data_IF_308191598644
#
_entry.id   IF_308191598644
#
_cell.length_a   1.000
_cell.length_b   1.000
_cell.length_c   1.000
_cell.angle_alpha   90.00
_cell.angle_beta   90.00
_cell.angle_gamma   90.00
#
_symmetry.space_group_name_H-M   'P 1'
#
loop_
_entity.id
_entity.type
_entity.pdbx_description
1 polymer ?
#
# COMPACT_ATOMS: atom_id res chain seq x y z
N UNK A 1 -0.40 45.13 -36.56
CA UNK A 1 -1.77 44.89 -37.29
C UNK A 1 -2.48 43.48 -36.84
N UNK A 2 -3.15 43.35 -36.47
CA UNK A 2 -4.06 42.08 -36.09
C UNK A 2 -3.57 41.88 -34.55
N UNK A 3 -4.83 42.13 -33.42
CA UNK A 3 -5.13 41.57 -32.14
C UNK A 3 -6.02 40.27 -32.61
N UNK A 4 -5.93 39.10 -31.62
CA UNK A 4 -6.90 38.47 -31.38
C UNK A 4 -6.87 37.96 -29.87
N UNK A 5 -7.05 37.81 -29.05
CA UNK A 5 -9.28 38.02 -28.51
C UNK A 5 -8.82 36.66 -27.92
N UNK A 6 -8.85 36.29 -26.88
CA UNK A 6 -9.07 34.90 -26.28
C UNK A 6 -9.97 35.14 -25.23
N UNK A 7 -11.16 34.39 -25.28
CA UNK A 7 -12.47 34.80 -24.78
C UNK A 7 -12.39 33.79 -23.50
N UNK A 8 -13.09 34.09 -22.46
CA UNK A 8 -13.29 33.48 -20.96
C UNK A 8 -14.35 32.89 -21.40
N UNK A 9 -14.43 31.36 -21.03
CA UNK A 9 -15.55 30.99 -20.70
C UNK A 9 -15.77 30.65 -19.54
N UNK A 10 -17.24 30.69 -18.95
CA UNK A 10 -17.72 30.45 -17.60
C UNK A 10 -18.02 29.19 -17.75
N UNK A 11 -17.45 28.17 -16.73
CA UNK A 11 -17.87 26.92 -16.64
C UNK A 11 -19.26 27.04 -15.04
N UNK A 12 -20.72 26.75 -15.97
CA UNK A 12 -21.35 26.24 -14.71
C UNK A 12 -21.65 25.34 -13.90
N UNK A 13 -21.23 24.98 -12.86
CA UNK A 13 -21.09 23.63 -12.09
C UNK A 13 -23.22 23.47 -11.69
N UNK A 14 -22.92 22.57 -12.80
CA UNK A 14 -24.61 21.54 -12.08
C UNK A 14 -24.14 20.43 -11.03
N UNK A 15 -24.78 20.96 -10.15
CA UNK A 15 -25.25 20.03 -8.90
C UNK A 15 -26.14 18.77 -9.39
N UNK A 16 -25.58 17.54 -9.79
CA UNK A 16 -26.77 16.34 -10.06
C UNK A 16 -26.72 15.38 -8.61
N UNK A 17 -27.63 15.77 -8.13
CA UNK A 17 -28.15 14.89 -6.45
C UNK A 17 -29.11 13.90 -7.61
N UNK A 18 -28.07 13.06 -7.88
CA UNK A 18 -28.41 11.34 -8.36
C UNK A 18 -29.72 10.77 -6.54
N UNK A 19 -30.73 11.21 -6.20
CA UNK A 19 -31.25 10.75 -5.00
C UNK A 19 -31.72 9.05 -5.22
N UNK A 20 -31.44 8.10 -4.29
CA UNK A 20 -31.49 6.57 -4.72
C UNK A 20 -33.09 6.38 -4.59
N UNK A 21 -33.11 4.98 -5.43
CA UNK A 21 -34.00 4.05 -5.19
C UNK A 21 -34.95 4.01 -4.09
N UNK A 22 -35.81 4.17 -3.79
CA UNK A 22 -36.61 3.67 -2.39
C UNK A 22 -36.96 2.02 -2.78
N UNK A 23 -36.65 1.37 -2.15
CA UNK A 23 -37.26 -0.03 -1.42
C UNK A 23 -38.40 0.18 -0.46
N UNK A 24 -39.48 -0.42 -0.76
CA UNK A 24 -40.66 -0.29 0.11
C UNK A 24 -41.81 1.13 -0.31
N UNK A 25 -42.58 0.93 -1.07
CA UNK A 25 -44.10 1.86 -0.99
C UNK A 25 -44.50 1.09 -0.26
N UNK A 26 -44.75 1.16 1.36
CA UNK A 26 -45.27 1.39 2.13
C UNK A 26 -47.08 1.73 1.74
N UNK A 27 -47.99 0.87 1.50
CA UNK A 27 -49.27 1.60 0.89
C UNK A 27 -49.61 2.86 2.02
N UNK A 28 -49.77 4.09 1.23
CA UNK A 28 -50.33 4.81 2.10
C UNK A 28 -51.79 4.30 2.71
N UNK A 29 -51.66 5.13 3.56
CA UNK A 29 -52.88 4.74 4.14
C UNK A 29 -54.63 5.34 3.21
N UNK A 30 -54.96 4.34 3.22
CA UNK A 30 -56.24 4.35 2.41
C UNK A 30 -57.03 4.90 3.43
N UNK A 31 -57.37 6.22 3.08
CA UNK A 31 -58.35 7.31 3.55
C UNK A 31 -57.83 9.00 3.84
N UNK A 32 -56.79 9.18 3.14
CA UNK A 32 -55.88 10.49 3.15
C UNK A 32 -56.99 11.24 1.43
N UNK A 33 -57.57 12.42 2.04
CA UNK A 33 -58.50 13.18 0.96
C UNK A 33 -57.28 14.44 0.45
N UNK A 34 -56.26 14.43 -0.34
CA UNK A 34 -55.49 15.66 -0.62
C UNK A 34 -56.28 16.33 -0.71
N UNK A 35 -57.49 16.37 -1.83
CA UNK A 35 -57.98 17.43 -1.99
C UNK A 35 -58.76 18.91 -1.06
N UNK A 36 -58.84 18.07 0.17
CA UNK A 36 -59.24 19.31 1.32
C UNK A 36 -58.91 19.61 2.10
N UNK A 37 -57.61 20.58 1.41
CA UNK A 37 -56.32 21.41 2.08
C UNK A 37 -55.94 20.43 3.34
N UNK A 38 -55.66 19.00 3.54
CA UNK A 38 -55.33 19.05 4.64
C UNK A 38 -53.83 19.65 5.42
N UNK A 39 -53.89 20.12 6.33
CA UNK A 39 -52.56 21.20 6.85
C UNK A 39 -51.90 19.98 7.80
N UNK A 40 -50.52 20.14 7.01
CA UNK A 40 -49.38 19.62 7.42
C UNK A 40 -49.32 19.24 9.04
N UNK A 41 -49.64 19.82 9.99
CA UNK A 41 -50.01 19.86 11.13
C UNK A 41 -51.22 18.57 12.04
N UNK A 42 -51.99 17.86 11.01
CA UNK A 42 -52.63 17.15 10.83
C UNK A 42 -51.98 16.00 10.46
N UNK A 43 -51.33 15.65 9.61
CA UNK A 43 -50.54 14.69 9.01
C UNK A 43 -49.52 14.33 10.03
N UNK A 44 -48.90 15.05 10.49
CA UNK A 44 -47.69 14.68 11.31
C UNK A 44 -48.06 13.99 13.16
N UNK A 45 -49.65 14.98 13.34
CA UNK A 45 -50.48 14.30 14.31
C UNK A 45 -51.08 12.98 13.98
N UNK A 46 -51.24 12.71 13.15
CA UNK A 46 -51.91 11.26 12.70
C UNK A 46 -51.16 9.78 12.38
N UNK A 47 -49.18 10.90 12.10
CA UNK A 47 -48.50 10.01 11.75
C UNK A 47 -48.01 9.43 13.26
N UNK A 48 -47.85 10.57 14.26
CA UNK A 48 -47.47 10.28 15.71
C UNK A 48 -48.59 9.49 15.79
N UNK A 49 -49.31 9.24 16.28
CA UNK A 49 -50.72 8.52 16.76
C UNK A 49 -50.64 7.32 16.47
N UNK A 50 -50.46 6.82 14.88
CA UNK A 50 -49.83 5.49 14.04
C UNK A 50 -49.06 5.44 14.50
N UNK A 51 -47.56 6.03 14.88
CA UNK A 51 -46.58 5.31 15.34
C UNK A 51 -46.79 4.90 16.87
N UNK A 52 -47.72 5.55 17.83
CA UNK A 52 -47.75 5.15 19.01
C UNK A 52 -49.00 3.94 19.09
N UNK A 53 -49.64 3.97 18.25
CA UNK A 53 -50.97 2.41 18.12
C UNK A 53 -49.66 1.09 17.48
N UNK A 54 -48.64 1.34 16.56
CA UNK A 54 -47.93 0.76 16.00
C UNK A 54 -46.95 0.06 16.69
N UNK A 55 -47.06 -0.07 18.37
CA UNK A 55 -45.98 -0.67 19.84
C UNK A 55 -46.89 -2.03 19.65
N UNK A 56 -46.82 -2.56 18.75
CA UNK A 56 -46.46 -4.15 18.20
C UNK A 56 -44.86 -3.72 18.68
N UNK A 57 -44.74 -4.88 19.50
CA UNK A 57 -43.43 -5.40 20.31
C UNK A 57 -42.51 -5.54 18.82
N UNK A 58 -41.39 -4.59 18.50
CA UNK A 58 -40.55 -4.42 17.29
C UNK A 58 -39.48 -6.17 18.14
N UNK A 59 -39.96 -7.08 17.72
CA UNK A 59 -39.23 -8.49 18.37
C UNK A 59 -37.87 -8.00 17.93
N UNK A 60 -37.44 -8.16 19.33
CA UNK A 60 -36.07 -7.91 19.85
C UNK A 60 -34.96 -7.99 18.38
N UNK A 61 -34.75 -7.12 17.13
CA UNK A 61 -34.37 -7.21 16.28
C UNK A 61 -33.03 -7.72 17.05
N UNK A 62 -33.23 -9.71 15.83
CA UNK A 62 -31.82 -10.45 16.47
C UNK A 62 -30.76 -9.66 16.06
N UNK A 63 -29.84 -9.41 17.00
CA UNK A 63 -28.58 -9.03 17.08
C UNK A 63 -27.79 -9.67 16.66
N UNK A 64 -27.50 -10.56 15.97
CA UNK A 64 -26.27 -11.60 15.49
C UNK A 64 -26.11 -10.85 13.96
N UNK A 65 -24.40 -10.49 14.34
CA UNK A 65 -23.98 -10.79 13.25
C UNK A 65 -23.54 -11.86 12.76
N UNK A 66 -23.08 -11.68 11.31
CA UNK A 66 -22.20 -12.46 10.55
C UNK A 66 -20.58 -12.18 10.02
N UNK A 67 -20.12 -12.49 10.41
CA UNK A 67 -18.84 -12.66 9.46
C UNK A 67 -18.30 -13.35 8.72
N UNK A 68 -17.35 -12.93 8.06
CA UNK A 68 -16.37 -14.00 7.11
C UNK A 68 -14.98 -13.67 7.46
N UNK A 69 -14.47 -15.00 7.50
CA UNK A 69 -12.96 -15.28 7.92
C UNK A 69 -12.02 -15.28 6.18
N UNK A 70 -11.40 -14.06 5.74
CA UNK A 70 -10.53 -13.83 4.69
C UNK A 70 -9.66 -14.70 4.74
N UNK A 71 -9.12 -15.89 3.84
CA UNK A 71 -7.83 -16.28 3.56
C UNK A 71 -7.39 -15.57 2.42
N UNK A 72 -6.42 -15.11 2.10
CA UNK A 72 -5.55 -14.57 1.06
C UNK A 72 -4.24 -15.43 0.65
N UNK A 73 -3.93 -15.12 -0.69
CA UNK A 73 -2.52 -15.94 -1.02
C UNK A 73 -2.21 -14.57 -2.20
N UNK A 74 -0.57 -14.28 -1.75
CA UNK A 74 -0.17 -13.86 -2.85
C UNK A 74 0.58 -14.55 -3.72
N UNK A 75 0.49 -14.18 -5.26
CA UNK A 75 1.01 -14.66 -6.11
C UNK A 75 2.37 -13.68 -6.67
N UNK A 76 3.09 -13.97 -7.13
CA UNK A 76 4.43 -13.27 -7.93
C UNK A 76 4.74 -13.20 -8.92
N UNK A 77 4.97 -12.93 -10.32
CA UNK A 77 5.47 -12.98 -11.29
C UNK A 77 6.74 -11.90 -11.67
N UNK A 78 8.00 -12.43 -12.09
CA UNK A 78 9.22 -12.17 -12.57
C UNK A 78 9.26 -11.69 -13.64
N UNK A 79 10.34 -11.62 -14.15
CA UNK A 79 10.33 -11.20 -15.90
C UNK A 79 10.37 -12.33 -16.36
N UNK A 80 10.86 -13.42 -15.83
CA UNK A 80 11.14 -14.55 -16.44
C UNK A 80 9.73 -16.03 -16.30
N UNK A 81 8.78 -15.25 -15.84
CA UNK A 81 7.79 -16.48 -15.43
C UNK A 81 6.73 -16.20 -16.35
N UNK A 82 5.90 -17.51 -16.71
CA UNK A 82 5.19 -17.51 -17.65
C UNK A 82 3.64 -16.16 -16.75
N UNK A 83 3.11 -16.04 -17.61
CA UNK A 83 1.84 -14.77 -17.58
C UNK A 83 0.17 -15.35 -16.97
N UNK A 84 1.01 -16.51 -15.95
CA UNK A 84 -0.49 -17.22 -15.61
C UNK A 84 0.19 -17.97 -14.55
N UNK A 85 -0.17 -17.76 -13.09
CA UNK A 85 -0.73 -18.04 -12.11
C UNK A 85 -0.52 -20.11 -11.87
N UNK A 86 -0.16 -20.48 -11.13
CA UNK A 86 -0.74 -21.27 -10.26
C UNK A 86 -1.67 -21.71 -9.79
N UNK A 87 -2.47 -22.98 -9.88
CA UNK A 87 -3.98 -22.79 -8.86
C UNK A 87 -3.77 -22.34 -7.49
N UNK A 88 -4.15 -21.76 -6.70
CA UNK A 88 -4.55 -20.83 -5.70
C UNK A 88 -5.54 -21.43 -5.09
N UNK A 89 -5.80 -22.52 -4.01
CA UNK A 89 -7.20 -23.05 -3.03
C UNK A 89 -6.76 -21.88 -2.14
N UNK A 90 -7.72 -21.63 -1.43
CA UNK A 90 -8.64 -20.81 -0.44
C UNK A 90 -9.62 -21.20 -0.17
N UNK A 91 -9.74 -20.73 1.25
CA UNK A 91 -10.86 -21.20 2.32
C UNK A 91 -11.27 -20.17 3.26
N UNK A 92 -12.75 -19.86 3.36
CA UNK A 92 -13.04 -18.66 4.02
C UNK A 92 -14.29 -19.72 4.92
N UNK A 93 -14.49 -19.15 6.46
CA UNK A 93 -15.32 -19.69 7.16
C UNK A 93 -16.37 -18.80 7.88
N UNK A 94 -17.55 -18.42 7.81
CA UNK A 94 -18.51 -17.79 7.81
C UNK A 94 -18.87 -18.51 9.44
N UNK A 95 -18.59 -17.21 10.89
CA UNK A 95 -18.86 -16.67 11.86
C UNK A 95 -19.94 -15.77 12.28
N UNK A 96 -20.95 -16.81 12.78
CA UNK A 96 -22.54 -16.21 13.22
C UNK A 96 -22.36 -15.71 14.42
N UNK A 97 -22.79 -14.63 15.11
CA UNK A 97 -22.44 -14.13 16.59
C UNK A 97 -24.17 -14.67 16.52
N UNK A 98 -24.49 -15.51 18.14
CA UNK A 98 -25.50 -15.93 18.69
C UNK A 98 -25.42 -15.63 19.93
N UNK A 99 -26.17 -14.44 20.30
CA UNK A 99 -26.73 -13.78 21.01
C UNK A 99 -27.94 -14.30 21.98
N UNK A 100 -27.76 -15.15 23.54
CA UNK A 100 -28.58 -15.06 23.77
C UNK A 100 -29.55 -14.34 25.31
N UNK A 101 -30.18 -13.95 25.15
CA UNK A 101 -30.81 -13.11 26.17
C UNK A 101 -30.97 -14.31 27.37
N UNK A 102 -30.09 -13.71 28.53
CA UNK A 102 -30.67 -14.36 29.43
C UNK A 102 -31.66 -14.25 30.44
N UNK A 103 -32.43 -14.45 29.71
CA UNK A 103 -34.22 -13.88 30.61
C UNK A 103 -34.18 -13.73 31.65
N UNK A 104 -33.71 -13.47 32.44
CA UNK A 104 -33.74 -13.19 34.32
C UNK A 104 -32.74 -12.37 34.77
N UNK A 105 -33.75 -10.76 35.00
CA UNK A 105 -33.23 -10.12 35.86
C UNK A 105 -33.05 -10.66 36.89
N UNK A 106 -32.24 -11.34 37.44
CA UNK A 106 -32.05 -11.55 38.49
C UNK A 106 -31.53 -10.26 39.77
N UNK A 107 -31.68 -10.86 40.84
CA UNK A 107 -30.75 -10.16 41.58
C UNK A 107 -29.82 -10.84 42.29
N UNK A 108 -28.58 -10.02 42.49
CA UNK A 108 -27.75 -10.49 43.46
C UNK A 108 -28.29 -9.44 45.07
N UNK A 109 -27.91 -10.58 46.14
CA UNK A 109 -27.56 -10.02 47.59
C UNK A 109 -26.52 -9.05 47.34
N UNK A 110 -26.78 -7.71 47.01
CA UNK A 110 -25.91 -6.50 48.06
C UNK A 110 -25.61 -6.09 49.00
N UNK A 111 -25.00 -5.73 49.50
CA UNK A 111 -24.30 -5.20 51.04
C UNK A 111 -25.68 -4.54 51.91
N UNK A 112 -25.81 -5.32 52.86
CA UNK A 112 -26.99 -5.64 53.69
C UNK A 112 -28.10 -6.35 53.28
N UNK A 113 -28.35 -7.02 52.09
CA UNK A 113 -29.12 -8.18 51.77
C UNK A 113 -30.45 -7.46 51.26
N UNK A 114 -29.89 -6.59 50.68
CA UNK A 114 -31.07 -5.76 49.65
C UNK A 114 -30.70 -6.32 48.13
N UNK A 115 -31.56 -6.76 47.36
CA UNK A 115 -31.62 -7.36 45.94
C UNK A 115 -31.38 -5.85 45.04
N UNK A 116 -30.10 -6.04 44.33
CA UNK A 116 -29.41 -5.16 43.23
C UNK A 116 -30.16 -5.61 41.71
N UNK A 117 -31.06 -5.24 40.97
CA UNK A 117 -31.45 -5.36 40.06
C UNK A 117 -30.31 -5.79 39.02
N UNK A 118 -30.25 -7.07 38.19
CA UNK A 118 -29.15 -7.05 36.97
C UNK A 118 -29.59 -6.83 36.10
N UNK A 119 -29.43 -5.73 35.36
CA UNK A 119 -30.10 -5.61 33.97
C UNK A 119 -29.88 -6.88 33.02
N UNK A 120 -30.70 -7.04 32.37
CA UNK A 120 -30.70 -7.98 31.54
C UNK A 120 -29.10 -7.81 30.33
N UNK A 121 -28.64 -8.91 30.87
CA UNK A 121 -27.16 -9.24 30.19
C UNK A 121 -27.95 -10.10 28.60
N UNK A 122 -26.97 -9.81 27.45
CA UNK A 122 -26.69 -10.92 26.35
C UNK A 122 -25.40 -11.29 26.50
N UNK A 123 -25.60 -13.05 26.82
CA UNK A 123 -24.46 -13.39 26.66
C UNK A 123 -24.21 -13.80 24.78
N UNK A 124 -23.19 -13.72 24.59
CA UNK A 124 -22.76 -13.90 22.94
C UNK A 124 -21.59 -14.44 22.63
N UNK A 125 -21.76 -15.72 21.61
CA UNK A 125 -20.59 -16.28 21.29
C UNK A 125 -20.74 -16.44 19.59
N UNK A 126 -19.65 -16.68 19.30
CA UNK A 126 -19.63 -16.66 17.80
C UNK A 126 -19.52 -18.48 17.45
N UNK A 127 -19.75 -18.88 16.55
CA UNK A 127 -20.09 -20.95 15.96
C UNK A 127 -19.95 -20.67 14.44
N UNK A 128 -19.10 -21.60 13.95
CA UNK A 128 -18.61 -21.22 12.73
C UNK A 128 -20.60 -21.84 11.84
N UNK A 129 -20.46 -21.14 11.06
CA UNK A 129 -21.56 -21.05 9.88
C UNK A 129 -20.70 -22.40 8.58
N UNK A 130 -21.25 -21.48 7.27
CA UNK A 130 -21.20 -22.26 5.96
C UNK A 130 -19.23 -22.28 6.17
N UNK A 131 -18.86 -23.31 5.64
CA UNK A 131 -17.50 -23.03 4.64
C UNK A 131 -17.71 -23.19 3.58
N UNK A 132 -17.05 -21.93 2.80
CA UNK A 132 -16.46 -21.75 1.56
C UNK A 132 -14.98 -22.58 1.19
N UNK A 133 -14.88 -23.00 -0.02
CA UNK A 133 -13.29 -23.28 -0.30
C UNK A 133 -13.84 -22.94 -2.00
N UNK A 134 -12.38 -22.73 -2.86
CA UNK A 134 -11.87 -22.19 -4.05
C UNK A 134 -10.98 -22.39 -4.55
N UNK A 135 -11.23 -22.54 -5.45
CA UNK A 135 -9.61 -21.89 -6.83
C UNK A 135 -9.62 -20.81 -7.35
N UNK A 136 -8.34 -20.63 -7.68
CA UNK A 136 -8.51 -18.97 -8.46
C UNK A 136 -6.76 -19.08 -8.47
N UNK A 137 -6.73 -18.30 -10.20
CA UNK A 137 -5.55 -18.04 -11.04
C UNK A 137 -5.49 -16.91 -11.57
N UNK A 138 -4.74 -16.45 -11.27
CA UNK A 138 -4.86 -14.88 -12.20
C UNK A 138 -3.43 -14.94 -13.06
N UNK A 139 -3.83 -14.31 -14.13
CA UNK A 139 -3.47 -14.25 -15.48
C UNK A 139 -3.37 -13.16 -16.19
N UNK A 140 -1.70 -12.57 -16.88
CA UNK A 140 -1.81 -11.22 -17.20
C UNK A 140 -1.66 -11.00 -18.16
N UNK A 141 -2.24 -10.91 -19.20
CA UNK A 141 -2.51 -11.23 -20.53
C UNK A 141 -1.81 -10.04 -21.33
N UNK A 142 -1.23 -10.19 -22.37
CA UNK A 142 -0.51 -9.04 -23.19
C UNK A 142 0.24 -8.51 -22.46
N UNK A 143 1.07 -8.86 -21.41
CA UNK A 143 2.02 -8.58 -20.50
C UNK A 143 3.37 -8.34 -21.31
N UNK A 144 3.77 -7.11 -21.63
CA UNK A 144 5.28 -6.83 -21.97
C UNK A 144 6.34 -7.34 -20.60
N UNK A 145 7.77 -7.61 -21.42
CA UNK A 145 8.74 -8.06 -20.70
C UNK A 145 9.06 -7.28 -19.25
N UNK A 146 9.24 -7.65 -18.59
CA UNK A 146 9.90 -6.84 -17.26
C UNK A 146 11.14 -6.42 -17.19
N UNK A 147 11.33 -5.74 -16.50
CA UNK A 147 12.79 -5.53 -16.73
C UNK A 147 13.82 -6.72 -15.52
N UNK A 148 15.06 -6.43 -15.10
CA UNK A 148 15.59 -7.93 -14.32
C UNK A 148 15.21 -7.88 -12.89
N UNK A 149 14.60 -6.26 -12.18
CA UNK A 149 14.73 -6.41 -11.51
C UNK A 149 12.89 -5.89 -10.56
N UNK A 150 12.12 -6.23 -11.94
CA UNK A 150 10.79 -5.78 -11.88
C UNK A 150 10.23 -6.84 -11.41
N UNK A 151 9.14 -6.79 -10.65
CA UNK A 151 7.82 -7.98 -10.76
C UNK A 151 6.63 -7.18 -10.14
N UNK A 152 5.48 -8.07 -10.67
CA UNK A 152 3.71 -7.89 -9.95
C UNK A 152 3.74 -8.95 -9.36
N UNK A 153 3.22 -8.31 -7.63
CA UNK A 153 2.68 -9.28 -6.87
C UNK A 153 0.92 -9.04 -6.75
N UNK A 154 0.46 -9.82 -6.66
CA UNK A 154 -1.22 -9.87 -6.45
C UNK A 154 -1.73 -10.77 -5.52
N UNK A 155 -2.31 -10.10 -4.54
CA UNK A 155 -3.46 -10.74 -3.41
C UNK A 155 -4.47 -11.14 -4.08
N UNK A 156 -4.62 -12.41 -3.92
CA UNK A 156 -6.24 -12.77 -4.03
C UNK A 156 -6.80 -13.63 -2.64
N UNK A 157 -8.12 -13.05 -2.25
CA UNK A 157 -8.57 -13.79 -1.56
C UNK A 157 -10.06 -14.00 -1.58
N UNK A 158 -10.32 -14.97 -0.79
CA UNK A 158 -11.49 -15.64 -0.54
C UNK A 158 -12.20 -15.15 0.76
N UNK A 159 -13.67 -13.88 0.66
CA UNK A 159 -14.30 -14.12 2.13
C UNK A 159 -15.80 -14.37 1.56
N UNK A 160 -16.09 -15.21 2.50
CA UNK A 160 -17.40 -15.99 2.30
C UNK A 160 -16.99 -16.57 0.49
N UNK A 161 -18.52 -16.78 -0.13
CA UNK A 161 -18.16 -16.48 -1.47
C UNK A 161 -17.75 -16.00 -2.41
N UNK A 162 -17.29 -15.21 -1.64
CA UNK A 162 -16.80 -13.78 -2.69
C UNK A 162 -15.34 -13.69 -2.73
N UNK A 163 -14.97 -13.72 -4.03
CA UNK A 163 -13.92 -13.56 -4.18
C UNK A 163 -12.74 -12.36 -4.81
N UNK A 164 -11.64 -11.50 -4.44
CA UNK A 164 -11.24 -10.22 -4.18
C UNK A 164 -9.56 -10.80 -5.00
N UNK A 165 -9.52 -9.64 -5.71
CA UNK A 165 -7.72 -9.38 -6.19
C UNK A 165 -7.28 -7.83 -5.98
N UNK A 166 -6.29 -8.25 -5.32
CA UNK A 166 -5.51 -6.76 -4.96
C UNK A 166 -4.37 -6.66 -5.22
N UNK A 167 -4.06 -5.36 -5.85
CA UNK A 167 -2.52 -5.45 -6.42
C UNK A 167 -1.61 -4.87 -5.44
N UNK A 168 -0.70 -5.39 -5.11
CA UNK A 168 0.48 -5.12 -3.86
C UNK A 168 1.25 -4.12 -4.73
N UNK A 169 1.62 -4.71 -5.91
CA UNK A 169 3.29 -3.85 -6.44
C UNK A 169 2.70 -4.73 -7.73
N UNK A 170 3.07 -3.68 -8.62
CA UNK A 170 3.02 -3.88 -10.30
C UNK A 170 3.56 -2.99 -11.01
N UNK A 171 4.20 -3.68 -12.18
CA UNK A 171 5.36 -2.81 -13.06
C UNK A 171 4.35 -1.94 -13.76
N UNK A 172 2.97 -2.44 -14.12
CA UNK A 172 2.18 -1.79 -14.69
C UNK A 172 0.66 -1.36 -13.99
N UNK A 173 0.13 -0.82 -14.75
CA UNK A 173 -1.27 -0.17 -13.55
C UNK A 173 -2.15 -1.51 -15.12
N UNK A 174 -2.88 -2.60 -14.30
CA UNK A 174 -3.54 -3.57 -14.91
C UNK A 174 -5.04 -3.47 -14.64
N UNK A 175 -5.97 -3.30 -15.71
CA UNK A 175 -7.23 -3.57 -15.55
C UNK A 175 -7.65 -5.24 -15.81
N UNK A 176 -8.57 -5.04 -15.17
CA UNK A 176 -9.10 -6.65 -15.00
C UNK A 176 -10.29 -6.62 -16.15
N UNK A 177 -9.73 -7.61 -16.89
CA UNK A 177 -10.56 -7.75 -18.23
C UNK A 177 -11.98 -8.91 -18.10
N UNK A 178 -11.30 -9.81 -17.53
CA UNK A 178 -11.83 -10.74 -17.05
C UNK A 178 -12.08 -11.33 -16.08
N UNK A 179 -13.14 -11.98 -14.93
CA UNK A 179 -12.59 -12.30 -13.53
C UNK A 179 -14.61 -11.54 -13.09
N UNK A 180 -14.76 -12.14 -11.46
CA UNK A 180 -15.40 -11.28 -10.85
C UNK A 180 -15.59 -11.94 -9.65
N UNK A 181 -16.53 -11.40 -8.32
CA UNK A 181 -16.41 -11.62 -7.08
C UNK A 181 -16.74 -13.37 -7.05
N UNK A 182 -17.51 -13.95 -7.89
CA UNK A 182 -17.46 -15.26 -8.06
C UNK A 182 -16.52 -16.42 -8.99
N UNK A 183 -16.08 -15.68 -9.45
CA UNK A 183 -15.44 -16.73 -10.07
C UNK A 183 -13.60 -16.31 -9.83
N UNK A 184 -13.00 -17.47 -9.53
CA UNK A 184 -11.24 -17.41 -9.36
C UNK A 184 -10.65 -17.13 -10.29
N UNK A 185 -11.06 -17.40 -11.58
CA UNK A 185 -10.09 -16.81 -12.75
C UNK A 185 -10.28 -15.28 -13.01
N UNK A 186 -8.84 -14.61 -12.42
CA UNK A 186 -8.76 -13.03 -13.24
C UNK A 186 -8.08 -13.01 -13.84
N UNK A 187 -8.18 -12.42 -15.11
CA UNK A 187 -7.56 -12.06 -16.28
C UNK A 187 -7.07 -10.56 -16.33
N UNK A 188 -6.18 -10.28 -16.11
CA UNK A 188 -5.66 -8.50 -16.23
C UNK A 188 -5.14 -8.58 -17.27
N UNK A 189 -4.93 -6.83 -18.54
CA UNK A 189 -4.40 -6.42 -18.87
C UNK A 189 -3.61 -4.82 -18.84
N UNK A 190 -2.45 -4.76 -18.95
CA UNK A 190 -1.80 -4.11 -19.11
C UNK A 190 -2.32 -2.72 -19.63
N UNK A 191 -2.21 -1.64 -19.11
CA UNK A 191 -2.51 -0.52 -19.52
C UNK A 191 -1.37 0.74 -19.57
N UNK A 192 -0.74 0.85 -18.80
CA UNK A 192 0.61 1.42 -18.62
C UNK A 192 1.98 1.27 -17.93
N UNK A 193 3.01 1.29 -17.94
CA UNK A 193 3.86 1.04 -17.31
C UNK A 193 4.43 2.39 -15.98
N UNK A 194 4.22 1.61 -14.96
CA UNK A 194 4.64 2.21 -13.67
C UNK A 194 6.09 2.37 -13.57
N UNK A 195 6.35 3.41 -13.04
CA UNK A 195 8.00 3.67 -12.43
C UNK A 195 7.87 2.49 -11.00
N UNK A 196 8.87 1.77 -10.98
CA UNK A 196 9.30 0.85 -10.33
C UNK A 196 10.55 1.59 -9.00
N UNK A 197 10.65 0.64 -7.57
CA UNK A 197 11.51 1.55 -6.90
C UNK A 197 13.26 0.32 -7.82
N UNK A 198 14.03 1.12 -8.41
CA UNK A 198 15.00 0.47 -8.20
C UNK A 198 15.85 -0.64 -7.84
N UNK A 199 16.65 -1.29 -8.33
CA UNK A 199 16.77 -2.74 -7.52
C UNK A 199 17.90 -2.63 -6.25
N UNK A 200 17.69 -2.61 -5.59
CA UNK A 200 18.25 -2.19 -4.22
C UNK A 200 19.93 -2.64 -4.60
N UNK A 201 19.80 -3.60 -5.46
CA UNK A 201 21.73 -4.74 -5.69
C UNK A 201 22.15 -3.89 -6.73
N UNK A 202 21.52 -2.98 -7.57
CA UNK A 202 21.93 -2.31 -8.78
C UNK A 202 22.96 -2.04 -8.68
N UNK A 203 23.14 -1.46 -7.82
CA UNK A 203 25.10 -0.65 -7.71
C UNK A 203 25.31 -1.34 -6.46
N UNK A 204 26.57 -1.57 -6.83
CA UNK A 204 27.14 -2.25 -5.61
C UNK A 204 28.83 -2.08 -6.18
N UNK A 205 29.41 -1.74 -4.52
CA UNK A 205 30.88 -1.44 -4.50
C UNK A 205 32.04 -2.63 -4.85
N UNK A 206 32.76 -2.35 -5.84
CA UNK A 206 33.97 -3.07 -6.31
C UNK A 206 35.31 -3.08 -5.69
N UNK A 207 35.35 -1.76 -4.59
CA UNK A 207 36.44 -1.23 -4.34
C UNK A 207 36.96 -0.30 -3.18
N UNK A 208 37.03 -0.14 -2.48
CA UNK A 208 37.77 1.45 -1.98
C UNK A 208 39.17 1.16 -1.82
N UNK A 209 40.16 1.98 -2.09
CA UNK A 209 41.45 2.79 -2.64
C UNK A 209 41.82 2.96 -0.92
N UNK A 210 43.27 2.85 -0.83
CA UNK A 210 43.92 3.80 -0.12
C UNK A 210 44.30 4.99 -0.61
N UNK A 211 44.41 4.89 -2.11
CA UNK A 211 44.15 6.43 -2.64
C UNK A 211 42.72 7.15 -2.71
N UNK A 212 41.48 6.52 -1.53
CA UNK A 212 40.91 7.06 -1.55
C UNK A 212 39.94 7.60 -2.83
N UNK A 213 39.88 6.29 -4.03
CA UNK A 213 38.83 6.14 -4.57
C UNK A 213 38.12 4.70 -5.08
N UNK A 214 37.12 5.51 -4.94
CA UNK A 214 35.58 4.41 -4.82
C UNK A 214 35.25 4.03 -6.29
N UNK A 215 35.35 2.39 -6.77
CA UNK A 215 35.16 2.02 -7.74
C UNK A 215 33.47 1.34 -7.40
N UNK A 216 32.59 1.92 -7.90
CA UNK A 216 31.05 1.22 -8.22
C UNK A 216 30.90 0.28 -9.28
N UNK A 217 30.28 -0.52 -9.54
CA UNK A 217 29.55 -1.12 -10.78
C UNK A 217 27.86 -1.30 -10.65
N UNK A 218 27.67 -0.51 -11.92
CA UNK A 218 25.85 -0.59 -11.98
C UNK A 218 25.63 -2.13 -13.11
N UNK A 219 24.89 -2.87 -12.39
CA UNK A 219 24.43 -3.85 -13.39
C UNK A 219 23.29 -3.79 -14.26
N UNK A 220 22.51 -2.77 -14.25
CA UNK A 220 21.44 -2.43 -15.04
C UNK A 220 21.91 -1.21 -15.71
N UNK A 221 22.65 -0.91 -16.03
CA UNK A 221 22.81 0.78 -16.24
C UNK A 221 22.89 0.60 -17.70
N UNK A 222 22.61 0.01 -18.80
CA UNK A 222 22.00 -0.17 -20.32
C UNK A 222 20.58 -0.24 -19.96
N UNK A 223 19.36 -0.72 -19.34
CA UNK A 223 18.29 -0.45 -18.93
C UNK A 223 18.17 1.16 -18.95
N UNK A 224 18.49 2.16 -18.50
CA UNK A 224 18.35 3.31 -17.79
C UNK A 224 18.68 4.56 -18.61
N UNK A 225 19.36 4.09 -19.94
CA UNK A 225 19.90 5.01 -20.63
C UNK A 225 18.62 6.10 -21.04
N UNK A 226 19.41 7.37 -20.54
CA UNK A 226 18.89 8.88 -20.63
C UNK A 226 18.16 9.16 -19.33
N UNK A 227 18.54 8.46 -18.20
CA UNK A 227 17.74 8.90 -16.67
C UNK A 227 19.04 9.31 -15.92
N UNK A 228 19.05 9.79 -15.12
CA UNK A 228 20.03 10.47 -14.11
C UNK A 228 20.58 9.25 -12.80
N UNK A 229 21.20 9.22 -12.87
CA UNK A 229 21.78 8.24 -11.34
C UNK A 229 22.68 9.53 -10.08
N UNK A 230 21.57 9.72 -9.41
CA UNK A 230 22.32 10.40 -7.66
C UNK A 230 22.84 9.30 -7.27
N UNK A 231 24.07 9.48 -6.97
CA UNK A 231 25.25 8.97 -6.23
C UNK A 231 24.92 9.65 -4.58
N UNK A 232 24.96 9.03 -3.41
CA UNK A 232 25.21 10.20 -2.84
C UNK A 232 25.94 8.69 -1.25
N UNK A 233 26.82 9.39 -1.51
CA UNK A 233 28.19 8.96 -0.42
C UNK A 233 28.55 9.43 1.01
N UNK A 234 29.29 8.74 1.87
CA UNK A 234 29.56 9.56 3.26
C UNK A 234 30.53 8.81 3.32
N UNK A 235 31.60 9.72 3.35
CA UNK A 235 33.03 9.20 3.56
C UNK A 235 33.11 9.37 4.94
N UNK A 236 33.66 8.20 5.77
CA UNK A 236 33.80 8.24 7.44
C UNK A 236 35.01 7.58 7.29
N UNK A 237 35.47 8.60 8.76
CA UNK A 237 36.87 7.61 9.91
C UNK A 237 36.42 6.80 10.15
N UNK A 238 36.97 5.64 10.50
CA UNK A 238 37.05 4.49 11.07
C UNK A 238 37.27 4.64 12.81
N UNK A 239 36.64 4.52 13.53
CA UNK A 239 37.36 4.58 14.69
C UNK A 239 36.81 3.61 15.72
N UNK A 240 38.26 2.58 16.33
CA UNK A 240 37.58 1.54 17.09
C UNK A 240 37.40 1.75 18.62
N UNK A 241 36.39 1.26 18.72
CA UNK A 241 35.13 1.90 20.00
C UNK A 241 34.79 2.81 20.56
N UNK A 242 34.53 3.33 19.30
CA UNK A 242 33.59 4.97 19.09
C UNK A 242 32.91 5.03 17.70
N UNK A 243 32.09 6.60 18.01
CA UNK A 243 31.26 6.72 17.09
C UNK A 243 31.82 7.10 15.97
N UNK A 244 32.41 6.46 14.60
CA UNK A 244 33.15 6.50 13.58
C UNK A 244 32.44 8.03 12.82
N UNK A 245 33.81 9.28 12.41
CA UNK A 245 33.64 10.44 12.53
C UNK A 245 32.93 10.98 10.57
N UNK A 246 31.85 11.49 10.37
CA UNK A 246 31.60 12.01 8.94
C UNK A 246 32.67 12.74 8.61
N UNK A 247 33.59 12.53 7.54
CA UNK A 247 34.50 13.36 7.20
C UNK A 247 33.73 14.38 5.69
N UNK A 248 33.10 14.08 5.35
CA UNK A 248 32.54 14.39 3.92
C UNK A 248 31.22 13.84 3.42
N UNK A 249 30.41 14.34 3.17
CA UNK A 249 29.07 13.69 2.50
C UNK A 249 28.48 14.31 1.27
N UNK A 250 28.48 13.53 0.05
CA UNK A 250 28.69 14.61 -1.54
C UNK A 250 27.04 13.51 -2.24
N UNK A 251 26.28 14.25 -3.05
CA UNK A 251 25.27 13.84 -3.84
C UNK A 251 25.93 14.23 -5.65
N UNK A 252 26.24 13.32 -5.92
CA UNK A 252 26.65 13.41 -7.30
C UNK A 252 26.07 12.74 -8.34
N UNK A 253 25.01 13.59 -9.25
CA UNK A 253 24.43 13.45 -10.33
C UNK A 253 25.04 13.15 -11.61
N UNK A 254 24.98 11.69 -11.91
CA UNK A 254 25.62 11.00 -13.05
C UNK A 254 24.56 10.73 -14.04
N UNK A 255 25.26 10.65 -15.13
CA UNK A 255 24.85 9.69 -16.53
C UNK A 255 24.74 8.25 -15.77
N UNK A 256 24.02 7.28 -16.07
CA UNK A 256 24.24 5.96 -15.93
C UNK A 256 24.86 5.01 -16.99
N UNK A 257 26.07 4.83 -15.46
CA UNK A 257 27.54 3.87 -16.27
C UNK A 257 27.26 2.69 -16.13
N UNK A 258 28.27 1.68 -16.64
CA UNK A 258 28.49 -0.18 -16.25
C UNK A 258 29.34 0.40 -14.77
N UNK A 259 30.50 1.16 -14.93
CA UNK A 259 31.20 1.65 -13.71
C UNK A 259 31.18 3.42 -13.19
N UNK A 260 31.38 3.50 -11.71
CA UNK A 260 31.45 4.43 -11.61
C UNK A 260 33.09 4.78 -10.89
N UNK A 261 33.75 5.49 -11.15
CA UNK A 261 35.45 6.01 -10.14
C UNK A 261 35.21 7.19 -9.69
N UNK A 262 35.08 7.46 -8.56
CA UNK A 262 34.93 8.26 -7.59
C UNK A 262 36.17 8.85 -6.73
N UNK A 263 37.02 10.01 -7.11
CA UNK A 263 37.92 10.19 -6.00
C UNK A 263 37.16 10.69 -5.23
N UNK A 264 37.48 10.52 -4.03
CA UNK A 264 36.79 11.24 -2.95
C UNK A 264 37.75 12.52 -2.57
N UNK A 265 39.54 12.66 -2.78
CA UNK A 265 40.11 13.28 -2.53
C UNK A 265 39.72 14.93 -3.57
N UNK A 266 38.80 14.52 -4.76
CA UNK A 266 38.60 15.78 -5.28
C UNK A 266 37.33 16.75 -3.90
N UNK A 267 36.90 16.22 -3.39
CA UNK A 267 36.20 17.03 -2.40
C UNK A 267 36.72 17.18 -1.04
N UNK A 268 38.27 17.54 -1.47
CA UNK A 268 38.97 17.97 -0.11
C UNK A 268 38.78 18.93 0.72
N UNK A 269 38.41 19.96 -0.22
CA UNK A 269 38.45 21.31 0.42
C UNK A 269 36.91 21.54 1.40
N UNK A 270 36.26 20.44 1.34
CA UNK A 270 34.62 20.19 1.97
C UNK A 270 34.89 19.62 3.19
N UNK A 271 36.05 18.46 3.31
CA UNK A 271 35.82 17.65 4.22
C UNK A 271 36.22 18.68 6.28
N UNK A 272 35.60 17.91 7.07
CA UNK A 272 35.36 18.38 8.12
C UNK A 272 36.83 18.18 8.45
N UNK A 273 37.29 17.51 8.19
CA UNK A 273 39.01 17.14 9.13
C UNK A 273 39.84 16.61 7.98
N UNK A 274 40.80 16.90 7.92
CA UNK A 274 41.86 16.55 7.13
C UNK A 274 42.03 15.08 7.06
N UNK A 275 42.45 14.46 6.25
CA UNK A 275 42.63 12.72 6.56
C UNK A 275 43.84 12.93 7.00
N UNK A 276 43.86 11.79 7.93
CA UNK A 276 45.02 11.27 8.59
C UNK A 276 45.96 10.00 8.02
N UNK A 277 47.52 10.01 7.41
CA UNK A 277 47.86 8.89 6.59
C UNK A 277 47.97 7.85 7.74
N UNK A 278 47.85 6.49 7.47
CA UNK A 278 47.59 5.28 7.69
C UNK A 278 46.02 5.07 9.18
N UNK A 279 45.36 6.09 9.33
CA UNK A 279 43.85 5.64 9.40
C UNK A 279 43.10 5.01 8.55
N UNK A 280 42.11 4.35 8.98
CA UNK A 280 41.16 3.39 8.03
C UNK A 280 40.08 4.31 7.87
N UNK A 281 39.27 4.63 6.57
CA UNK A 281 37.98 5.15 6.13
C UNK A 281 37.49 4.44 5.52
N UNK A 282 36.00 4.13 5.28
CA UNK A 282 34.91 3.65 4.41
C UNK A 282 33.92 4.58 3.69
N UNK A 283 33.19 4.29 2.35
CA UNK A 283 32.69 4.58 2.52
C UNK A 283 30.71 4.27 2.27
N UNK A 284 29.86 4.92 2.86
CA UNK A 284 28.49 4.66 3.16
C UNK A 284 28.39 5.06 1.57
N UNK A 285 27.11 4.16 1.07
CA UNK A 285 26.86 4.99 -0.51
C UNK A 285 25.61 4.32 -0.46
N UNK A 286 24.80 5.48 -1.06
CA UNK A 286 23.38 5.09 -1.49
C UNK A 286 22.72 5.83 -2.82
N UNK A 287 21.71 5.24 -3.46
CA UNK A 287 21.67 5.74 -5.35
C UNK A 287 20.19 5.96 -4.85
N UNK A 288 19.67 6.62 -5.77
CA UNK A 288 18.55 6.96 -6.53
C UNK A 288 18.56 6.89 -7.98
N UNK A 289 17.49 7.13 -8.97
CA UNK A 289 17.48 7.11 -10.17
C UNK A 289 16.42 8.15 -10.13
N UNK A 290 17.07 9.58 -11.11
CA UNK A 290 15.48 10.21 -11.77
C UNK A 290 15.39 10.04 -13.29
N UNK A 291 13.86 9.34 -13.44
CA UNK A 291 13.60 9.73 -14.67
C UNK A 291 12.23 8.75 -14.84
N UNK A 292 11.85 7.98 -16.08
CA UNK A 292 10.73 7.56 -15.99
C UNK A 292 10.77 5.92 -15.71
N UNK A 293 11.81 5.69 -15.43
CA UNK A 293 11.97 3.86 -15.81
C UNK A 293 11.66 3.77 -13.98
N UNK A 294 12.11 4.47 -13.42
CA UNK A 294 12.95 4.04 -11.37
C UNK A 294 11.94 5.58 -10.87
N UNK A 295 11.41 5.16 -9.35
CA UNK A 295 11.39 6.40 -9.03
C UNK A 295 12.40 6.58 -8.01
N UNK A 296 12.05 8.15 -7.51
CA UNK A 296 13.41 8.66 -7.41
C UNK A 296 12.87 8.30 -6.13
N UNK A 297 13.02 6.85 -5.09
CA UNK A 297 13.56 6.55 -3.99
C UNK A 297 14.73 6.36 -3.81
N UNK A 298 15.40 6.74 -2.63
CA UNK A 298 16.84 6.26 -2.24
C UNK A 298 17.04 5.01 -1.80
N UNK A 299 18.11 3.89 -2.26
CA UNK A 299 18.12 2.89 -1.84
C UNK A 299 19.13 2.74 -1.02
N UNK A 300 19.17 2.96 0.35
CA UNK A 300 20.44 2.78 0.90
C UNK A 300 20.91 0.94 0.59
N UNK A 301 22.05 1.32 0.18
CA UNK A 301 22.81 0.01 -0.40
C UNK A 301 24.01 -0.68 0.60
N UNK A 302 24.86 0.14 1.61
CA UNK A 302 25.79 -0.33 2.23
C UNK A 302 27.13 0.79 2.52
N UNK A 303 27.81 0.01 2.59
CA UNK A 303 29.72 0.69 3.45
C UNK A 303 30.52 -0.23 2.60
N UNK A 304 31.43 0.38 2.21
CA UNK A 304 32.58 -0.69 1.39
C UNK A 304 33.49 -0.87 2.73
N UNK A 305 34.31 -1.78 2.00
CA UNK A 305 35.67 -2.49 3.17
C UNK A 305 37.04 -1.19 3.56
N UNK A 306 37.21 -0.80 4.62
CA UNK A 306 37.67 -0.24 5.44
C UNK A 306 39.65 -0.24 4.68
N UNK A 307 39.88 1.15 4.11
CA UNK A 307 40.65 1.30 3.49
C UNK A 307 41.98 2.41 4.23
N UNK A 308 43.06 2.12 4.52
CA UNK A 308 44.33 2.91 5.23
C UNK A 308 44.31 3.61 4.29
N UNK A 309 44.19 5.21 4.72
CA UNK A 309 44.99 6.19 3.89
C UNK A 309 46.33 6.35 3.59
N UNK A 310 46.64 6.31 2.42
CA UNK A 310 47.73 6.53 1.95
C UNK A 310 48.25 7.58 0.97
N UNK A 311 48.71 8.98 1.16
CA UNK A 311 49.08 10.03 0.45
C UNK A 311 50.02 9.17 -0.78
N UNK A 312 49.81 9.94 -2.13
CA UNK A 312 50.66 9.69 -3.44
C UNK A 312 52.36 9.92 -3.11
N UNK A 313 52.43 10.73 -2.21
CA UNK A 313 53.59 11.61 -2.09
C UNK A 313 54.13 10.27 -1.47
N UNK A 314 53.93 9.33 -0.17
CA UNK A 314 54.23 8.10 0.23
C UNK A 314 54.99 6.83 -0.45
N UNK A 315 54.06 6.71 -2.39
CA UNK A 315 53.96 5.53 -2.56
C UNK A 315 55.11 5.49 -3.23
N UNK A 316 56.17 6.58 -3.17
CA UNK A 316 57.26 6.26 -4.25
C UNK A 316 58.56 6.30 -3.48
N UNK A 317 58.48 6.26 -1.94
CA UNK A 317 59.37 5.99 -0.96
C UNK A 317 59.73 4.56 -1.09
N UNK A 318 59.42 3.99 -1.32
CA UNK A 318 59.27 2.34 -0.64
C UNK A 318 59.26 1.22 -2.30
#
# INVERSE_FOLDING_TARGET
MMMRGVVASLAAAAFGLALANPPAAQAAPSGLNFDQGVSASDILKQAKEQAKQDKTAIAPAYIGSTRYERDCRAVTFNPADRPESGQIHLRSTEWITECNNYGGGGYYPGPGGHPIPVPPGQNCWERPGYSYSGEAQVTLRDRQQLYPWEYDKFEVCLEGPWYSLYTITAAYEYKMVQGGNRDGNFVLSPIKKTAMKPDPAGIVAQGFSSSMVLTLKDKWASYYAGEQTVLKLVLKKDLPNWFDTVIVEKELALAPAEAYRVNMLDFAKEFSQKLEPGKNYYVEYSFKRVGKISKPDLMKVGETDKAAYQPATLAAAY
#
